data_IF_145618896151
#
_entry.id   IF_145618896151
#
_cell.length_a   1.000
_cell.length_b   1.000
_cell.length_c   1.000
_cell.angle_alpha   90.00
_cell.angle_beta   90.00
_cell.angle_gamma   90.00
#
_symmetry.space_group_name_H-M   'P 1'
#
loop_
_entity.id
_entity.type
_entity.pdbx_description
1 polymer ?
#
# COMPACT_ATOMS: atom_id res chain seq x y z
N UNK A 1 -9.98 29.30 -8.36
CA UNK A 1 -10.80 28.44 -7.06
C UNK A 1 -10.55 28.36 -5.89
N UNK A 2 -11.91 28.28 -4.88
CA UNK A 2 -11.49 27.93 -3.78
C UNK A 2 -10.47 26.88 -3.90
N UNK A 3 -9.73 26.59 -2.58
CA UNK A 3 -9.23 25.32 -1.79
C UNK A 3 -10.23 24.41 -1.95
N UNK A 4 -11.50 24.76 -1.45
CA UNK A 4 -12.66 23.55 -0.93
C UNK A 4 -12.90 23.31 -2.27
N UNK A 5 -12.77 23.56 -3.37
CA UNK A 5 -13.36 23.03 -4.46
C UNK A 5 -12.54 21.93 -5.04
N UNK A 6 -11.22 22.34 -5.13
CA UNK A 6 -10.16 21.30 -5.20
C UNK A 6 -10.24 20.46 -4.49
N UNK A 7 -10.31 20.16 -3.11
CA UNK A 7 -10.53 18.90 -2.06
C UNK A 7 -11.71 17.97 -2.80
N UNK A 8 -12.97 18.68 -2.66
CA UNK A 8 -14.04 18.32 -3.34
C UNK A 8 -14.08 17.10 -4.39
N UNK A 9 -13.00 17.73 -5.08
CA UNK A 9 -13.09 17.15 -6.78
C UNK A 9 -12.33 15.83 -6.86
N UNK A 10 -11.20 16.28 -5.51
CA UNK A 10 -10.25 15.51 -5.39
C UNK A 10 -10.92 13.97 -4.93
N UNK A 11 -12.10 14.37 -3.47
CA UNK A 11 -12.30 13.35 -3.14
C UNK A 11 -13.63 12.72 -4.24
N UNK A 12 -13.99 13.13 -4.55
CA UNK A 12 -14.94 12.52 -6.10
C UNK A 12 -14.45 11.42 -6.67
N UNK A 13 -12.80 12.32 -7.25
CA UNK A 13 -11.89 11.41 -7.53
C UNK A 13 -11.26 10.17 -7.13
N UNK A 14 -11.59 9.95 -6.12
CA UNK A 14 -10.54 9.03 -5.14
C UNK A 14 -10.81 7.54 -5.76
N UNK A 15 -12.30 6.96 -5.14
CA UNK A 15 -12.37 6.26 -5.94
C UNK A 15 -12.02 5.58 -7.17
N UNK A 16 -11.96 6.63 -8.98
CA UNK A 16 -11.49 6.20 -9.69
C UNK A 16 -10.11 6.34 -9.85
N UNK A 17 -9.34 7.02 -8.82
CA UNK A 17 -7.96 6.94 -8.19
C UNK A 17 -7.68 5.08 -8.15
N UNK A 18 -8.21 4.70 -6.93
CA UNK A 18 -8.28 3.74 -6.53
C UNK A 18 -8.26 2.46 -7.80
N UNK A 19 -8.86 2.54 -8.63
CA UNK A 19 -8.93 1.64 -9.91
C UNK A 19 -7.89 1.88 -10.26
N UNK A 20 -7.58 2.44 -10.86
CA UNK A 20 -6.08 3.02 -11.77
C UNK A 20 -4.58 2.73 -10.92
N UNK A 21 -4.91 3.03 -9.50
CA UNK A 21 -3.63 2.99 -8.67
C UNK A 21 -3.42 1.71 -8.24
N UNK A 22 -2.20 1.69 -8.03
CA UNK A 22 -1.25 0.11 -7.35
C UNK A 22 -1.33 0.20 -5.67
N UNK A 23 -1.74 -1.02 -5.36
CA UNK A 23 -1.52 -1.74 -3.83
C UNK A 23 -0.03 -2.39 -3.71
N UNK A 24 0.25 -2.26 -2.66
CA UNK A 24 1.61 -2.98 -1.99
C UNK A 24 0.86 -4.27 -1.84
N UNK A 25 1.94 -5.03 -2.08
CA UNK A 25 2.10 -6.66 -2.22
C UNK A 25 3.01 -6.92 -2.03
N UNK A 26 3.09 -8.04 -1.48
CA UNK A 26 4.88 -9.08 -1.29
C UNK A 26 4.55 -9.35 -2.66
N UNK A 27 6.46 -9.10 -2.74
CA UNK A 27 6.60 -10.10 -4.49
C UNK A 27 6.78 -11.31 -4.13
N UNK A 28 7.44 -11.76 -2.65
CA UNK A 28 7.66 -13.31 -2.46
C UNK A 28 6.84 -13.41 -1.14
N UNK A 29 6.86 -14.74 -0.96
CA UNK A 29 6.84 -14.99 0.31
C UNK A 29 7.24 -14.64 1.30
N UNK A 30 6.79 -13.63 2.57
CA UNK A 30 7.71 -13.03 3.43
C UNK A 30 6.98 -13.47 4.99
N UNK A 31 8.18 -14.48 5.54
CA UNK A 31 7.60 -14.82 6.80
C UNK A 31 7.39 -13.75 7.83
N UNK A 32 6.07 -13.68 9.11
CA UNK A 32 6.19 -12.73 9.87
C UNK A 32 7.76 -12.51 10.85
N UNK A 33 8.22 -11.35 11.45
CA UNK A 33 9.35 -10.51 11.35
C UNK A 33 9.79 -10.54 10.51
N UNK A 34 9.85 -10.46 9.59
CA UNK A 34 11.33 -9.56 8.28
C UNK A 34 10.74 -8.25 8.28
N UNK A 35 11.92 -7.66 8.01
CA UNK A 35 12.26 -6.47 8.00
C UNK A 35 11.81 -5.96 6.53
N UNK A 36 10.61 -5.20 6.66
CA UNK A 36 10.73 -5.13 5.22
C UNK A 36 11.48 -3.96 4.52
N UNK A 37 11.60 -4.44 3.05
CA UNK A 37 12.58 -2.89 2.05
C UNK A 37 11.82 -2.91 0.69
N UNK A 38 12.73 -2.24 0.33
CA UNK A 38 12.20 -1.50 -0.77
C UNK A 38 12.12 -3.60 -1.88
N UNK A 39 12.71 -3.96 -1.91
CA UNK A 39 12.66 -4.90 -3.05
C UNK A 39 12.10 -6.52 -2.20
N UNK A 40 11.15 -6.30 -0.93
CA UNK A 40 9.99 -7.02 -0.53
C UNK A 40 9.00 -6.91 -1.65
N UNK A 41 8.42 -5.38 -1.56
CA UNK A 41 7.17 -4.98 -2.21
C UNK A 41 6.96 -4.80 -3.38
N UNK A 42 5.89 -4.51 -4.23
CA UNK A 42 5.83 -4.32 -5.16
C UNK A 42 4.30 -3.22 -5.21
N UNK A 43 3.93 -3.10 -6.49
CA UNK A 43 2.82 -2.20 -7.17
C UNK A 43 1.71 -3.14 -7.91
N UNK A 44 0.53 -3.44 -7.43
CA UNK A 44 -0.50 -3.95 -8.58
C UNK A 44 -1.24 -3.83 -8.33
N UNK A 45 -1.81 -3.40 -9.50
CA UNK A 45 -3.81 -3.53 -9.63
C UNK A 45 -4.45 -4.43 -8.88
N UNK A 46 -5.84 -4.16 -8.54
CA UNK A 46 -6.09 -3.34 -8.16
C UNK A 46 -5.59 -2.11 -7.01
N UNK A 47 -6.00 -0.62 -7.16
CA UNK A 47 -5.47 -0.22 -6.22
C UNK A 47 -6.63 0.17 -4.63
N UNK A 48 -6.92 -0.99 -4.20
CA UNK A 48 -7.96 -1.18 -3.21
C UNK A 48 -7.30 -1.41 -1.74
N UNK A 49 -5.73 -1.66 -1.92
CA UNK A 49 -5.39 -2.14 -0.07
C UNK A 49 -4.80 -0.63 -0.43
N UNK A 50 -3.58 -0.71 0.37
CA UNK A 50 -2.57 0.64 0.84
C UNK A 50 -1.79 0.98 -0.57
N UNK A 51 -1.60 1.85 -0.44
CA UNK A 51 -1.16 2.41 -2.30
C UNK A 51 -0.04 2.57 -2.18
N UNK A 52 0.57 1.73 -3.69
CA UNK A 52 1.65 2.11 -3.66
C UNK A 52 2.71 3.06 -3.20
N UNK A 53 2.79 4.09 -2.96
CA UNK A 53 2.96 5.39 -2.78
C UNK A 53 3.24 5.41 -1.49
N UNK A 54 2.88 4.66 -0.54
CA UNK A 54 2.87 4.55 0.75
C UNK A 54 4.62 3.45 0.59
N UNK A 55 4.75 3.38 0.08
CA UNK A 55 6.27 1.93 0.32
C UNK A 55 7.28 3.11 1.19
N UNK A 56 7.74 3.79 1.42
CA UNK A 56 8.57 4.40 2.11
C UNK A 56 7.62 4.48 3.51
N UNK A 57 6.65 4.26 3.85
CA UNK A 57 6.33 4.59 5.17
C UNK A 57 6.40 2.74 5.65
N UNK A 58 6.27 1.76 4.75
CA UNK A 58 6.16 0.44 4.95
C UNK A 58 7.74 0.03 5.35
N UNK A 59 8.48 0.54 4.15
CA UNK A 59 10.11 0.19 4.56
C UNK A 59 10.51 0.54 5.88
N UNK A 60 11.50 -0.79 6.39
CA UNK A 60 12.25 -0.34 7.90
C UNK A 60 11.49 -1.08 9.02
N UNK A 61 9.94 -1.21 8.56
CA UNK A 61 8.92 -2.05 9.37
C UNK A 61 9.27 -3.50 9.53
N UNK A 62 8.59 -3.82 10.44
CA UNK A 62 8.72 -5.53 10.43
C UNK A 62 7.05 -5.86 9.88
N UNK A 63 7.19 -6.90 9.79
CA UNK A 63 5.95 -7.67 9.72
C UNK A 63 5.46 -8.34 10.34
N UNK A 64 4.38 -8.50 10.75
CA UNK A 64 3.88 -8.72 12.40
C UNK A 64 2.56 -10.25 11.80
N UNK A 65 2.85 -10.57 10.44
CA UNK A 65 2.04 -11.94 10.14
C UNK A 65 2.58 -12.10 8.32
N UNK A 66 2.81 -13.49 8.38
CA UNK A 66 3.11 -13.91 7.15
C UNK A 66 2.64 -13.17 5.82
N UNK A 67 2.97 -13.30 4.68
CA UNK A 67 2.34 -12.53 3.71
C UNK A 67 3.10 -13.46 2.18
N UNK A 68 1.70 -14.46 1.73
CA UNK A 68 2.03 -14.93 0.66
C UNK A 68 2.77 -13.70 -0.52
N UNK A 69 2.98 -14.96 -1.55
CA UNK A 69 3.27 -13.65 -3.04
C UNK A 69 2.43 -13.11 -3.21
N UNK A 70 2.39 -11.95 -4.06
CA UNK A 70 1.13 -11.39 -4.50
C UNK A 70 0.19 -10.73 -3.68
N UNK A 71 0.43 -11.25 -2.36
CA UNK A 71 -0.81 -10.67 -1.09
C UNK A 71 -0.47 -9.13 -0.95
N UNK A 72 -2.01 -8.49 -0.73
CA UNK A 72 -1.23 -7.42 -0.60
C UNK A 72 -1.01 -6.74 0.61
N UNK A 73 -0.36 -6.27 1.21
CA UNK A 73 -0.48 -5.54 2.95
C UNK A 73 -1.13 -4.71 3.59
N UNK A 74 -1.44 -4.90 4.52
CA UNK A 74 -2.60 -4.19 4.94
C UNK A 74 -1.59 -3.05 6.16
N UNK A 75 -2.10 -1.88 6.43
CA UNK A 75 -1.52 -1.67 7.78
C UNK A 75 -1.28 -2.06 9.14
N UNK A 76 -2.23 -2.88 9.07
CA UNK A 76 -2.12 -3.44 10.88
C UNK A 76 -1.07 -4.71 10.20
N UNK A 77 -0.90 -4.90 9.11
CA UNK A 77 0.48 -6.05 9.08
C UNK A 77 1.88 -5.65 9.39
N UNK A 78 2.06 -4.17 9.71
CA UNK A 78 3.49 -4.03 10.57
C UNK A 78 2.59 -3.53 11.43
N UNK A 79 3.54 -3.84 12.66
CA UNK A 79 4.13 -2.84 13.62
C UNK A 79 5.54 -2.99 14.61
N UNK A 80 6.01 -1.81 14.90
CA UNK A 80 7.37 -1.47 15.11
C UNK A 80 7.86 -1.59 16.45
#
# INVERSE_FOLDING_TARGET
ASPVDKDAIAREMAPLRAIFTKSLVAREPLPAGTVLTEAHLAGKKPGTGVPAERLPDFVGQVLRRHLEKDEQIRADDIGG
#
